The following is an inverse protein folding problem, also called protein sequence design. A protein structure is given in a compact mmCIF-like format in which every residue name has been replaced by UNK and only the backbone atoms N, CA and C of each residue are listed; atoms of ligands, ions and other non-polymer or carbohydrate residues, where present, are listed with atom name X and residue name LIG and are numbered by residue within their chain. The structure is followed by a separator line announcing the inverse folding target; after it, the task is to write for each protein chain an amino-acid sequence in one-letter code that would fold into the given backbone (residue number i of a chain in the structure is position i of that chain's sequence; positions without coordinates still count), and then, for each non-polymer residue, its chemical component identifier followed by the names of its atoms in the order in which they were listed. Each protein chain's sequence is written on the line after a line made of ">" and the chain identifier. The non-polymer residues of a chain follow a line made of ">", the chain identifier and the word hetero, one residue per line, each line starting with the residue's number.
data_IF_160710094960
#
_entry.id   IF_160710094960
#
_cell.length_a   1.000
_cell.length_b   1.000
_cell.length_c   1.000
_cell.angle_alpha   90.00
_cell.angle_beta   90.00
_cell.angle_gamma   90.00
#
_symmetry.space_group_name_H-M   'P 1'
#
loop_
_entity.id
_entity.type
_entity.pdbx_description
1 polymer ?
#
# COMPACT_ATOMS: atom_id res chain seq x y z
N UNK A 1 -9.94 -4.13 -14.39
CA UNK A 1 -10.83 -2.94 -13.85
C UNK A 1 -9.07 -2.39 -12.86
N UNK A 2 -8.45 -1.35 -12.82
CA UNK A 2 -8.10 -0.78 -11.99
C UNK A 2 -8.83 -0.11 -11.20
N UNK A 3 -7.82 0.09 -9.94
CA UNK A 3 -9.07 0.46 -8.51
C UNK A 3 -8.52 2.09 -8.66
N UNK A 4 -9.33 2.56 -8.19
CA UNK A 4 -9.39 4.14 -8.17
C UNK A 4 -9.64 4.27 -6.82
N UNK A 5 -9.38 5.36 -6.30
CA UNK A 5 -9.89 5.77 -5.14
C UNK A 5 -10.90 6.64 -5.95
N UNK A 6 -12.18 6.42 -4.71
CA UNK A 6 -13.65 7.52 -4.74
C UNK A 6 -13.26 9.12 -4.56
N UNK A 7 -13.59 10.01 -5.82
CA UNK A 7 -13.46 11.55 -5.37
C UNK A 7 -13.33 11.90 -3.78
N UNK A 8 -14.09 11.44 -2.87
CA UNK A 8 -14.13 11.84 -1.23
C UNK A 8 -13.15 10.83 -0.84
N UNK A 9 -12.80 10.07 -1.44
CA UNK A 9 -11.19 8.70 -0.54
C UNK A 9 -10.13 9.22 -0.58
N UNK A 10 -10.11 10.10 -2.05
CA UNK A 10 -8.65 10.97 -2.25
C UNK A 10 -8.72 11.99 -1.31
N UNK A 11 -9.36 13.06 -1.11
CA UNK A 11 -9.94 14.26 -0.93
C UNK A 11 -9.10 14.01 0.86
N UNK A 12 -10.08 12.46 0.88
CA UNK A 12 -9.43 12.35 2.83
C UNK A 12 -8.03 12.18 2.88
N UNK A 13 -7.52 11.37 1.81
CA UNK A 13 -6.28 10.77 2.02
C UNK A 13 -5.17 11.99 1.64
N UNK A 14 -5.33 12.31 1.07
CA UNK A 14 -4.66 13.93 1.03
C UNK A 14 -4.66 14.87 2.08
N UNK A 15 -5.63 14.86 2.76
CA UNK A 15 -5.96 15.45 3.98
C UNK A 15 -5.03 15.26 4.86
N UNK A 16 -5.06 13.87 4.80
CA UNK A 16 -4.13 13.40 6.16
C UNK A 16 -2.22 13.16 5.63
N UNK A 17 -2.09 13.80 4.12
CA UNK A 17 -0.43 13.39 4.25
C UNK A 17 0.07 14.50 5.00
N UNK A 18 -0.17 15.97 5.32
CA UNK A 18 0.41 16.55 5.92
C UNK A 18 0.45 16.19 6.97
N UNK A 19 -0.58 15.42 7.89
CA UNK A 19 -0.98 14.94 9.26
C UNK A 19 -0.05 13.34 9.64
N UNK A 20 0.34 12.33 8.74
CA UNK A 20 0.95 11.31 8.76
C UNK A 20 2.48 11.37 8.45
N UNK A 21 2.14 12.15 7.03
CA UNK A 21 3.74 11.72 6.71
C UNK A 21 4.56 13.13 7.16
N UNK A 22 5.78 12.65 7.25
CA UNK A 22 7.03 13.73 7.35
C UNK A 22 6.34 15.21 6.51
N UNK A 23 7.36 16.67 6.67
CA UNK A 23 6.48 18.02 5.61
C UNK A 23 7.58 17.49 4.34
N UNK A 24 8.32 16.94 4.07
CA UNK A 24 8.79 16.82 3.03
C UNK A 24 8.20 16.14 2.17
N UNK A 25 6.83 15.65 2.29
CA UNK A 25 6.09 14.70 1.78
C UNK A 25 4.80 15.48 1.10
N UNK A 26 4.88 16.60 1.89
CA UNK A 26 3.55 17.32 1.43
C UNK A 26 3.68 17.98 -0.24
N UNK A 27 4.52 18.21 -0.68
CA UNK A 27 5.12 18.01 -2.22
C UNK A 27 4.84 17.10 -3.34
N UNK A 28 4.90 16.13 -2.45
CA UNK A 28 4.79 14.55 -3.44
C UNK A 28 3.31 13.96 -2.73
N UNK A 29 2.49 14.75 -2.02
CA UNK A 29 1.30 14.23 -1.56
C UNK A 29 0.04 13.31 -2.80
N UNK A 30 -0.01 14.16 -3.70
CA UNK A 30 -0.55 13.21 -5.06
C UNK A 30 0.18 12.07 -5.34
N UNK A 31 1.51 11.72 -5.56
CA UNK A 31 2.23 10.82 -5.75
C UNK A 31 1.67 9.44 -4.46
N UNK A 32 1.89 10.21 -3.35
CA UNK A 32 2.05 9.28 -2.05
C UNK A 32 0.70 8.57 -2.48
N UNK A 33 -0.57 9.31 -2.10
CA UNK A 33 -2.12 8.86 -2.79
C UNK A 33 -1.80 7.85 -4.03
N UNK A 34 -1.70 8.47 -4.86
CA UNK A 34 -0.98 7.51 -5.97
C UNK A 34 -0.61 6.06 -5.52
N UNK A 35 0.29 5.68 -5.35
CA UNK A 35 1.09 4.83 -4.63
C UNK A 35 0.10 4.24 -3.92
N UNK A 36 -0.57 4.72 -2.84
CA UNK A 36 -1.45 4.04 -1.82
C UNK A 36 -2.76 2.95 -2.82
N UNK A 37 -3.23 3.40 -3.71
CA UNK A 37 -4.05 3.11 -4.59
C UNK A 37 -3.46 1.82 -5.41
N UNK A 38 -2.01 1.44 -5.54
CA UNK A 38 -1.66 0.38 -6.24
C UNK A 38 -1.74 -0.18 -5.10
N UNK A 39 -1.34 -0.27 -4.08
CA UNK A 39 -1.75 -1.45 -2.57
C UNK A 39 -3.15 -1.52 -2.71
N UNK A 40 -4.09 -0.64 -2.90
CA UNK A 40 -5.55 -0.86 -2.34
C UNK A 40 -6.26 -1.73 -3.74
N UNK A 41 -5.46 -1.56 -5.05
CA UNK A 41 -6.04 -2.38 -6.13
C UNK A 41 -5.14 -3.71 -6.01
N UNK A 42 -4.37 -4.16 -5.63
CA UNK A 42 -3.75 -5.31 -5.32
C UNK A 42 -5.08 -5.88 -4.01
N UNK A 43 -5.34 -5.30 -3.35
CA UNK A 43 -6.35 -5.84 -2.40
C UNK A 43 -7.39 -6.94 -2.78
N UNK A 44 -8.12 -7.83 -1.93
CA UNK A 44 -9.54 -7.95 -2.28
C UNK A 44 -10.47 -7.05 -2.35
N UNK A 45 -11.56 -7.22 -3.27
CA UNK A 45 -12.74 -6.45 -3.57
C UNK A 45 -13.33 -6.00 -2.38
N UNK A 46 -13.69 -6.93 -1.04
CA UNK A 46 -14.27 -6.59 -0.07
C UNK A 46 -13.51 -5.68 0.93
N UNK A 47 -12.20 -6.12 0.82
CA UNK A 47 -11.30 -4.87 1.59
C UNK A 47 -11.68 -3.92 0.99
N UNK A 48 -11.32 -3.40 -0.73
CA UNK A 48 -11.16 -2.50 -1.48
C UNK A 48 -12.60 -1.48 -0.89
N UNK A 49 -13.88 -2.18 -0.79
CA UNK A 49 -15.00 -1.60 -0.28
C UNK A 49 -14.77 -1.39 1.23
N UNK A 50 -14.72 -2.00 1.90
CA UNK A 50 -14.41 -2.05 3.61
C UNK A 50 -13.44 -0.92 3.53
N UNK A 51 -12.56 -0.36 3.20
CA UNK A 51 -11.70 0.74 2.77
C UNK A 51 -12.36 2.53 2.34
N UNK A 52 -13.07 2.22 1.52
CA UNK A 52 -14.07 3.19 0.97
C UNK A 52 -15.06 3.70 2.03
N UNK A 53 -15.81 2.81 2.77
CA UNK A 53 -16.59 3.03 3.13
C UNK A 53 -15.63 3.34 4.74
N UNK A 54 -14.61 2.95 5.39
CA UNK A 54 -13.71 3.68 6.79
C UNK A 54 -13.39 5.21 6.07
N UNK A 55 -13.33 5.08 4.99
CA UNK A 55 -12.91 6.84 4.72
C UNK A 55 -13.63 7.77 4.92
N UNK A 56 -15.25 7.51 3.82
CA UNK A 56 -16.19 7.77 4.28
C UNK A 56 -16.66 8.32 5.74
N UNK A 57 -16.30 7.25 6.55
CA UNK A 57 -16.98 7.23 8.03
C UNK A 57 -16.01 7.78 8.70
N UNK A 58 -14.42 8.21 8.42
CA UNK A 58 -13.84 9.25 8.64
C UNK A 58 -14.01 10.99 8.48
N UNK A 59 -14.71 10.73 7.26
CA UNK A 59 -14.44 12.09 6.43
C UNK A 59 -15.99 12.60 7.17
N UNK A 60 -16.95 11.91 7.66
CA UNK A 60 -18.46 11.95 7.83
C UNK A 60 -18.51 12.70 9.71
N UNK A 61 -17.36 11.88 10.31
CA UNK A 61 -17.54 11.35 11.58
C UNK A 61 -17.01 12.83 12.27
N UNK A 62 -16.58 13.82 11.41
CA UNK A 62 -15.68 14.92 11.97
C UNK A 62 -17.01 16.06 12.01
N UNK A 63 -18.16 15.75 11.25
CA UNK A 63 -19.34 16.58 10.99
C UNK A 63 -19.97 17.05 12.81
N UNK A 64 -20.29 16.23 13.53
CA UNK A 64 -20.93 16.32 15.13
C UNK A 64 -19.88 17.33 15.69
N UNK A 65 -18.45 17.20 15.66
CA UNK A 65 -17.56 17.86 16.54
C UNK A 65 -16.73 19.19 15.71
N UNK A 66 -16.84 19.28 14.64
CA UNK A 66 -15.85 20.60 14.10
C UNK A 66 -17.21 21.13 12.92
N UNK A 67 -18.30 20.46 13.25
CA UNK A 67 -19.04 20.89 11.82
C UNK A 67 -18.89 21.10 10.45
N UNK A 68 -17.68 20.34 9.88
CA UNK A 68 -17.19 20.37 8.77
C UNK A 68 -16.79 18.34 8.57
N UNK A 69 -16.40 18.68 7.44
CA UNK A 69 -16.18 17.19 7.38
C UNK A 69 -14.38 16.97 7.28
N UNK A 70 -13.92 15.95 7.37
CA UNK A 70 -12.59 15.62 8.05
C UNK A 70 -11.40 16.77 6.95
N UNK A 71 -11.51 16.26 5.76
CA UNK A 71 -11.18 16.47 4.33
C UNK A 71 -10.95 18.09 4.60
N UNK A 72 -11.73 19.16 5.36
CA UNK A 72 -11.84 20.73 4.92
C UNK A 72 -11.50 21.26 6.73
N UNK A 73 -10.97 20.19 7.29
CA UNK A 73 -10.39 20.71 8.50
C UNK A 73 -9.16 21.20 8.55
N UNK A 74 -8.87 22.68 9.56
CA UNK A 74 -7.43 23.42 9.36
C UNK A 74 -6.09 22.27 9.87
N UNK A 75 -5.42 22.79 9.39
CA UNK A 75 -4.13 21.55 10.08
C UNK A 75 -3.78 21.07 11.51
N UNK A 76 -3.60 22.18 12.73
CA UNK A 76 -4.20 21.54 13.61
C UNK A 76 -4.86 21.32 14.12
N UNK A 77 -6.25 21.45 13.21
CA UNK A 77 -7.52 20.33 14.10
C UNK A 77 -7.77 18.84 13.02
N UNK A 78 -7.20 18.88 12.04
CA UNK A 78 -7.01 17.32 11.75
C UNK A 78 -6.60 16.74 12.12
N UNK A 79 -4.70 16.96 12.66
CA UNK A 79 -4.08 16.17 13.58
C UNK A 79 -4.77 16.23 14.75
N UNK A 80 -5.36 16.78 15.65
CA UNK A 80 -6.17 16.61 16.77
C UNK A 80 -7.35 15.70 16.46
N UNK A 81 -8.16 15.96 15.04
CA UNK A 81 -9.16 14.90 15.15
C UNK A 81 -8.56 13.35 14.64
N UNK A 82 -7.16 13.12 13.91
CA UNK A 82 -6.69 12.24 13.89
C UNK A 82 -6.38 11.35 15.08
N UNK A 83 -5.56 12.01 15.86
CA UNK A 83 -4.88 11.73 16.89
C UNK A 83 -6.46 10.76 17.92
N UNK A 84 -7.74 11.57 17.73
CA UNK A 84 -8.70 11.03 18.29
C UNK A 84 -8.86 9.93 17.77
N UNK A 85 -8.73 9.44 16.61
CA UNK A 85 -9.19 8.23 16.11
C UNK A 85 -8.14 7.03 16.09
N UNK A 86 -6.73 7.47 16.37
CA UNK A 86 -5.60 6.54 16.87
C UNK A 86 -6.02 6.52 18.70
N UNK A 87 -6.11 6.92 19.46
CA UNK A 87 -6.52 6.50 21.01
C UNK A 87 -7.77 6.76 20.92
N UNK A 88 -9.18 6.28 20.06
CA UNK A 88 -10.08 6.54 20.04
C UNK A 88 -10.75 5.31 20.68
N UNK A 89 -12.10 6.08 21.17
CA UNK A 89 -13.13 4.76 22.22
C UNK A 89 -13.08 3.30 22.04
N UNK A 90 -12.89 2.76 20.46
CA UNK A 90 -12.90 2.21 20.00
C UNK A 90 -12.33 1.01 19.64
N UNK A 91 -11.89 -0.01 19.30
CA UNK A 91 -10.77 -0.78 18.87
C UNK A 91 -10.43 -0.93 17.31
N UNK A 92 -12.04 -0.56 16.54
CA UNK A 92 -12.01 -0.65 15.03
C UNK A 92 -11.83 0.89 14.87
N UNK A 93 -11.52 2.47 15.39
CA UNK A 93 -11.12 3.63 15.25
C UNK A 93 -9.66 3.27 15.39
N UNK A 94 -8.99 2.79 15.70
CA UNK A 94 -7.62 2.47 16.18
C UNK A 94 -6.99 1.77 15.12
N UNK A 95 -7.40 0.68 14.62
CA UNK A 95 -6.91 -0.38 13.97
C UNK A 95 -6.97 0.39 12.58
N UNK A 96 -8.26 0.87 12.27
CA UNK A 96 -8.17 1.87 10.62
C UNK A 96 -7.10 2.86 10.58
N UNK A 97 -6.99 4.03 11.65
CA UNK A 97 -5.91 4.86 12.06
C UNK A 97 -4.77 4.55 11.63
N UNK A 98 -4.58 3.62 12.60
CA UNK A 98 -2.82 2.89 12.00
C UNK A 98 -2.57 2.06 11.33
N UNK A 99 -3.95 1.40 10.78
CA UNK A 99 -3.62 1.23 8.96
C UNK A 99 -3.64 1.84 8.12
N UNK A 100 -4.16 3.02 8.53
CA UNK A 100 -3.79 4.36 7.29
C UNK A 100 -2.48 4.95 7.42
N UNK A 101 -2.17 5.12 8.79
CA UNK A 101 -0.66 5.37 9.02
C UNK A 101 0.14 4.37 8.36
N UNK A 102 0.21 3.08 8.04
CA UNK A 102 0.94 2.20 8.34
C UNK A 102 1.08 2.27 6.66
N UNK A 103 0.21 2.25 6.00
CA UNK A 103 0.01 2.24 4.49
C UNK A 103 0.58 3.56 3.70
N UNK A 104 0.32 4.61 4.25
CA UNK A 104 0.61 6.02 3.90
C UNK A 104 2.24 6.04 4.49
N UNK A 105 2.45 5.81 5.55
CA UNK A 105 3.90 5.51 5.41
C UNK A 105 4.52 4.60 4.69
N UNK A 106 4.37 3.92 4.24
CA UNK A 106 4.79 3.12 3.60
C UNK A 106 4.53 3.89 2.06
N UNK A 107 3.77 4.25 1.64
CA UNK A 107 3.92 4.28 0.18
C UNK A 107 4.47 5.88 0.02
N UNK A 108 5.03 6.56 1.24
CA UNK A 108 5.91 7.97 1.20
C UNK A 108 7.19 7.38 1.26
N UNK A 109 7.43 6.03 1.89
CA UNK A 109 9.21 6.13 1.83
C UNK A 109 9.32 4.93 0.64
N UNK A 110 8.63 4.43 0.16
CA UNK A 110 9.00 3.50 -1.25
C UNK A 110 8.84 4.53 -2.84
N UNK A 111 8.47 5.86 -2.23
CA UNK A 111 8.49 6.44 -3.50
C UNK A 111 10.13 6.79 -3.29
N UNK A 112 10.42 7.31 -4.83
CA UNK A 112 12.16 7.56 -5.35
C UNK A 112 12.13 8.93 -5.68
N UNK A 113 11.47 9.54 -5.30
CA UNK A 113 11.99 11.13 -4.68
C UNK A 113 11.51 11.43 -3.18
N UNK A 114 11.19 10.40 -2.72
CA UNK A 114 11.48 10.71 -1.00
C UNK A 114 12.43 10.04 -0.76
N UNK A 115 12.84 8.57 -1.31
CA UNK A 115 14.21 7.98 -0.85
C UNK A 115 15.12 9.16 -1.03
N UNK A 116 15.19 9.29 -2.10
CA UNK A 116 16.28 10.55 -2.70
C UNK A 116 15.97 11.79 -1.85
N UNK A 117 15.37 12.39 -1.08
CA UNK A 117 15.13 13.25 -0.34
C UNK A 117 15.56 12.77 1.00
N UNK A 118 15.31 12.25 1.57
CA UNK A 118 15.94 11.33 2.74
C UNK A 118 17.52 10.78 2.59
N UNK A 119 18.25 10.88 1.65
CA UNK A 119 19.44 10.59 1.38
C UNK A 119 19.52 8.69 1.35
N UNK A 120 18.63 8.13 0.95
CA UNK A 120 17.86 6.82 0.99
C UNK A 120 18.52 5.93 -0.34
N UNK A 121 19.77 5.42 -0.41
CA UNK A 121 20.04 5.06 -2.00
C UNK A 121 20.62 3.62 -1.74
N UNK A 122 19.68 2.73 -1.64
CA UNK A 122 20.22 1.17 -1.73
C UNK A 122 20.46 0.31 -2.91
N UNK A 123 19.91 0.84 -3.73
CA UNK A 123 20.99 -0.01 -4.93
C UNK A 123 22.16 -0.40 -4.65
N UNK A 124 23.19 0.37 -4.84
CA UNK A 124 24.41 0.25 -4.41
C UNK A 124 24.99 -1.18 -3.88
N UNK A 125 24.15 -1.07 -2.44
CA UNK A 125 24.26 -1.82 -1.20
C UNK A 125 23.42 -3.16 -2.03
N UNK A 126 22.28 -2.64 -2.50
CA UNK A 126 21.33 -4.25 -2.89
C UNK A 126 22.05 -4.61 -4.08
N UNK A 127 22.95 -4.76 -4.84
CA UNK A 127 24.17 -5.23 -5.91
C UNK A 127 24.64 -5.69 -5.16
N UNK A 128 25.68 -5.19 -4.21
CA UNK A 128 26.79 -5.95 -3.76
C UNK A 128 26.62 -7.40 -2.87
N UNK A 129 25.10 -6.70 -2.17
CA UNK A 129 24.72 -7.74 -1.33
C UNK A 129 24.54 -9.21 -2.51
N UNK A 130 23.57 -8.89 -3.48
CA UNK A 130 23.32 -9.46 -4.19
C UNK A 130 24.58 -10.60 -5.51
N UNK A 131 25.52 -9.80 -5.36
CA UNK A 131 25.86 -10.07 -5.95
C UNK A 131 27.26 -11.48 -5.02
N UNK A 132 27.25 -10.50 -3.79
CA UNK A 132 27.78 -11.81 -2.47
C UNK A 132 27.12 -12.93 -2.24
N UNK A 133 25.73 -13.26 -2.37
CA UNK A 133 24.76 -13.91 -2.19
C UNK A 133 24.76 -14.75 -3.02
N UNK A 134 24.25 -14.45 -4.72
CA UNK A 134 24.64 -15.33 -5.62
C UNK A 134 26.28 -15.69 -5.79
N UNK A 135 27.36 -15.43 -4.85
CA UNK A 135 28.23 -16.06 -4.80
C UNK A 135 28.26 -17.67 -3.79
N UNK A 136 27.94 -17.39 -2.51
CA UNK A 136 28.12 -17.93 -1.72
C UNK A 136 26.65 -18.79 -2.22
N UNK A 137 25.74 -18.58 -2.33
CA UNK A 137 24.23 -19.58 -2.45
C UNK A 137 24.16 -20.50 -3.83
N UNK A 138 25.35 -20.10 -4.42
CA UNK A 138 25.43 -20.52 -6.12
C UNK A 138 24.77 -21.97 -6.15
N UNK A 139 25.15 -23.00 -5.17
CA UNK A 139 24.97 -24.34 -5.20
C UNK A 139 23.64 -24.97 -4.90
N UNK A 140 23.09 -23.92 -3.62
CA UNK A 140 21.97 -24.36 -3.06
C UNK A 140 20.99 -23.25 -3.87
N UNK A 141 21.04 -22.38 -4.41
CA UNK A 141 20.06 -21.94 -5.80
C UNK A 141 19.77 -22.65 -6.65
N UNK A 142 21.10 -23.27 -7.51
CA UNK A 142 21.15 -24.91 -8.65
C UNK A 142 20.46 -25.44 -8.07
N UNK A 143 20.20 -26.20 -6.86
CA UNK A 143 19.93 -27.16 -6.00
C UNK A 143 17.88 -26.76 -5.97
N UNK A 144 17.49 -25.77 -5.83
CA UNK A 144 16.38 -25.35 -5.63
C UNK A 144 16.17 -24.94 -6.55
N UNK A 145 16.69 -24.42 -8.25
CA UNK A 145 15.92 -24.21 -9.31
C UNK A 145 15.94 -25.84 -9.84
N UNK A 146 16.65 -27.27 -10.12
CA UNK A 146 16.24 -28.68 -10.23
C UNK A 146 15.06 -28.69 -9.82
N UNK A 147 14.65 -28.32 -8.23
CA UNK A 147 13.74 -28.87 -7.65
C UNK A 147 12.28 -28.21 -7.91
N UNK A 148 12.64 -26.78 -8.33
CA UNK A 148 11.11 -25.89 -8.91
C UNK A 148 10.93 -26.46 -10.63
N UNK A 149 12.54 -27.01 -11.36
CA UNK A 149 11.65 -27.20 -12.65
C UNK A 149 11.74 -28.95 -12.43
N UNK A 150 11.46 -29.81 -11.66
CA UNK A 150 10.87 -30.97 -11.30
C UNK A 150 9.86 -30.84 -11.68
N UNK A 151 9.64 -32.25 -12.16
CA UNK A 151 7.92 -32.62 -12.79
C UNK A 151 7.11 -32.66 -10.88
N UNK A 152 6.01 -32.02 -10.93
CA UNK A 152 5.35 -32.26 -9.53
C UNK A 152 4.61 -33.54 -9.19
N UNK A 153 5.43 -34.00 -8.11
CA UNK A 153 5.55 -35.48 -7.52
C UNK A 153 4.37 -35.58 -7.05
N UNK A 154 3.46 -35.07 -7.12
CA UNK A 154 1.82 -34.99 -6.63
C UNK A 154 1.05 -34.87 -7.74
N UNK A 155 1.57 -34.62 -9.09
CA UNK A 155 0.69 -34.84 -10.22
C UNK A 155 1.87 -35.48 -11.68
N UNK A 156 2.03 -36.74 -11.63
CA UNK A 156 2.54 -37.35 -12.66
C UNK A 156 1.39 -38.20 -14.14
N UNK A 157 2.27 -37.31 -14.68
CA UNK A 157 1.21 -37.80 -16.51
C UNK A 157 0.41 -36.47 -16.84
N UNK A 158 0.17 -35.00 -16.48
CA UNK A 158 -0.72 -34.52 -17.38
C UNK A 158 0.38 -34.13 -18.39
N UNK A 159 -0.20 -35.08 -19.51
CA UNK A 159 0.26 -34.28 -20.86
C UNK A 159 -0.82 -33.08 -21.34
N UNK A 160 0.07 -31.96 -21.35
CA UNK A 160 -0.30 -30.66 -21.74
C UNK A 160 -1.11 -30.55 -23.14
N UNK A 161 -2.08 -30.98 -23.31
CA UNK A 161 -3.07 -31.56 -24.69
C UNK A 161 -3.12 -30.24 -25.64
N UNK A 162 -2.55 -30.79 -26.58
CA UNK A 162 -2.36 -29.37 -28.00
C UNK A 162 -4.28 -29.34 -28.01
N UNK A 163 -4.68 -27.88 -27.46
CA UNK A 163 -6.22 -27.29 -27.82
C UNK A 163 -5.89 -27.54 -29.42
N UNK A 164 -6.89 -28.06 -29.70
CA UNK A 164 -6.91 -28.22 -31.21
C UNK A 164 -8.36 -27.69 -31.27
N UNK A 165 -8.23 -26.04 -31.98
CA UNK A 165 -8.65 -25.02 -32.48
C UNK A 165 -9.40 -26.19 -33.78
N UNK A 166 -10.80 -26.21 -33.36
CA UNK A 166 -11.86 -26.02 -34.27
C UNK A 166 -13.45 -25.94 -33.98
N UNK A 167 -13.62 -24.75 -34.87
CA UNK A 167 -15.23 -23.98 -34.68
C UNK A 167 -14.96 -23.72 -36.54
N UNK A 168 -15.89 -24.34 -37.63
CA UNK A 168 -16.10 -23.63 -38.52
C UNK A 168 -17.62 -23.47 -37.73
#
# INVERSE_FOLDING_TARGET
>A
MTYQHSPTGRRVLLSLVPVICPPEAQVLADAVVDHMALTFGASPPLLQKALAAGLLTYDLGAIPFHRRRAHRLSPDRAERYYASWEHGPTPLHVQFARALNQLMSLSCYELPEMMERCGYRPAPWIDEVAKRRLAVYRDDIRRQEVQVLAPDPLRPGVRVGKLRRERG
#
